data_IF_477939365893
#
_entry.id   IF_477939365893
#
_cell.length_a   1.000
_cell.length_b   1.000
_cell.length_c   1.000
_cell.angle_alpha   90.00
_cell.angle_beta   90.00
_cell.angle_gamma   90.00
#
_symmetry.space_group_name_H-M   'P 1'
#
loop_
_entity.id
_entity.type
_entity.pdbx_description
1 polymer ?
#
# COMPACT_ATOMS: atom_id res chain seq x y z
N UNK A 1 -6.12 9.90 -8.44
CA UNK A 1 -5.93 8.48 -8.23
C UNK A 1 -5.01 8.85 -7.16
N UNK A 2 -5.24 7.81 -5.95
CA UNK A 2 -4.51 7.38 -5.02
C UNK A 2 -3.60 6.39 -4.93
N UNK A 3 -1.98 6.94 -4.91
CA UNK A 3 -0.83 6.24 -5.57
C UNK A 3 -0.35 5.63 -3.46
N UNK A 4 0.32 4.86 -3.60
CA UNK A 4 1.13 4.17 -2.39
C UNK A 4 2.16 4.64 -2.24
N UNK A 5 3.11 5.54 -2.95
CA UNK A 5 3.65 7.05 -2.88
C UNK A 5 3.13 8.03 -1.85
N UNK A 6 2.17 8.38 -2.46
CA UNK A 6 0.88 9.24 -1.81
C UNK A 6 0.75 8.84 -0.10
N UNK A 7 -0.04 7.54 0.13
CA UNK A 7 -0.33 7.25 0.93
C UNK A 7 1.09 6.55 1.95
N UNK A 8 2.25 6.32 1.44
CA UNK A 8 3.66 6.71 2.20
C UNK A 8 4.10 8.12 3.13
N UNK A 9 3.67 9.11 2.35
CA UNK A 9 3.64 10.41 2.79
C UNK A 9 3.19 10.75 3.54
N UNK A 10 1.21 10.83 3.58
CA UNK A 10 0.63 10.86 4.29
C UNK A 10 0.81 10.12 5.81
N UNK A 11 1.17 8.71 5.74
CA UNK A 11 1.69 8.07 6.88
C UNK A 11 3.02 8.96 7.42
N UNK A 12 3.96 9.06 6.90
CA UNK A 12 5.05 9.50 7.73
C UNK A 12 4.46 11.01 7.96
N UNK A 13 3.63 12.20 7.38
CA UNK A 13 3.07 13.03 7.85
C UNK A 13 2.38 12.81 9.38
N UNK A 14 1.38 11.84 9.40
CA UNK A 14 0.82 10.88 10.39
C UNK A 14 1.91 10.94 11.64
N UNK A 15 2.80 9.88 11.26
CA UNK A 15 4.25 9.54 12.02
C UNK A 15 4.70 11.14 13.06
N UNK A 16 4.62 11.77 12.12
CA UNK A 16 5.23 13.17 13.20
C UNK A 16 4.07 13.87 13.87
N UNK A 17 3.10 13.65 14.30
CA UNK A 17 2.06 14.06 14.71
C UNK A 17 1.91 13.12 15.59
N UNK A 18 1.99 12.07 15.47
CA UNK A 18 1.85 10.84 16.91
C UNK A 18 3.03 10.64 18.00
N UNK A 19 3.15 10.11 18.97
CA UNK A 19 3.54 9.84 19.82
C UNK A 19 3.77 8.29 20.51
N UNK A 20 4.93 7.96 21.21
CA UNK A 20 4.30 6.42 21.56
C UNK A 20 3.85 5.24 21.34
N UNK A 21 2.86 4.40 21.62
CA UNK A 21 2.46 2.98 20.73
C UNK A 21 1.80 3.46 19.61
N UNK A 22 0.99 4.67 19.27
CA UNK A 22 -0.02 5.30 17.87
C UNK A 22 1.66 5.51 16.84
N UNK A 23 2.72 5.93 17.09
CA UNK A 23 3.76 5.92 16.18
C UNK A 23 4.22 4.49 15.92
N UNK A 24 4.59 3.73 17.00
CA UNK A 24 4.36 2.46 16.72
C UNK A 24 3.98 1.46 15.68
N UNK A 25 2.16 2.05 15.58
CA UNK A 25 1.47 1.67 14.68
C UNK A 25 1.58 2.16 13.64
N UNK A 26 1.68 3.79 13.38
CA UNK A 26 2.04 4.01 11.85
C UNK A 26 3.41 3.22 11.73
N UNK A 27 4.29 3.32 12.23
CA UNK A 27 5.35 2.54 11.66
C UNK A 27 5.34 1.01 11.30
N UNK A 28 4.22 0.15 11.42
CA UNK A 28 4.04 -1.23 11.27
C UNK A 28 3.04 -0.70 9.62
N UNK A 29 2.21 0.10 9.48
CA UNK A 29 1.81 0.41 8.18
C UNK A 29 2.76 0.91 7.16
N UNK A 30 3.86 1.72 7.48
CA UNK A 30 4.37 1.92 6.90
C UNK A 30 5.90 0.60 6.33
N UNK A 31 6.26 -0.18 7.05
CA UNK A 31 6.56 -1.28 7.00
C UNK A 31 5.97 -2.32 6.26
N UNK A 32 4.44 -2.84 6.26
CA UNK A 32 3.82 -3.50 5.63
C UNK A 32 3.75 -3.32 4.38
N UNK A 33 3.88 -1.46 3.80
CA UNK A 33 3.72 -1.20 2.27
C UNK A 33 5.59 -1.15 1.84
N UNK A 34 6.25 -0.68 2.73
CA UNK A 34 7.68 -1.29 2.16
C UNK A 34 8.18 -3.36 1.98
N UNK A 35 7.62 -3.96 2.81
CA UNK A 35 7.50 -5.21 2.28
C UNK A 35 6.80 -5.46 1.25
N UNK A 36 5.61 -5.14 0.96
CA UNK A 36 4.72 -5.09 -0.22
C UNK A 36 5.62 -4.98 -1.56
N UNK A 37 6.35 -4.20 -1.41
CA UNK A 37 6.79 -3.56 -3.10
C UNK A 37 8.07 -4.85 -3.14
N UNK A 38 8.46 -5.43 -2.64
CA UNK A 38 9.33 -6.67 -2.83
C UNK A 38 8.94 -8.09 -2.34
N UNK A 39 7.18 -8.22 -2.42
CA UNK A 39 7.04 -9.58 -1.95
C UNK A 39 6.39 -9.65 -3.48
N UNK A 40 5.60 -10.82 -3.55
CA UNK A 40 4.84 -11.34 -4.75
C UNK A 40 3.49 -11.87 -3.99
N UNK A 41 3.10 -11.08 -2.77
CA UNK A 41 1.61 -10.85 -2.76
C UNK A 41 0.93 -9.66 -3.51
N UNK A 42 -0.35 -10.10 -4.09
CA UNK A 42 -1.22 -9.17 -5.08
C UNK A 42 -1.71 -7.54 -4.42
N UNK A 43 -1.93 -7.26 -5.22
CA UNK A 43 -2.20 -5.51 -4.60
C UNK A 43 -4.30 -5.97 -3.39
N UNK A 44 -4.35 -6.47 -4.63
CA UNK A 44 -5.90 -7.25 -3.52
C UNK A 44 -5.54 -7.21 -1.79
N UNK A 45 -4.49 -8.62 -1.81
CA UNK A 45 -4.09 -9.15 -0.40
C UNK A 45 -3.59 -8.11 0.48
N UNK A 46 -2.98 -7.19 -0.02
CA UNK A 46 -2.10 -6.33 0.47
C UNK A 46 -3.35 -5.21 1.02
N UNK A 47 -4.40 -4.77 0.47
CA UNK A 47 -5.61 -4.05 1.18
C UNK A 47 -5.97 -5.10 2.32
N UNK A 48 -6.57 -6.44 1.89
CA UNK A 48 -7.14 -7.23 2.82
C UNK A 48 -6.12 -7.19 4.41
N UNK A 49 -4.83 -7.19 4.29
CA UNK A 49 -3.66 -7.11 4.76
C UNK A 49 -4.04 -6.26 5.73
N UNK A 50 -4.01 -4.99 5.17
CA UNK A 50 -3.82 -3.87 6.13
C UNK A 50 -5.14 -3.59 6.87
N UNK A 51 -6.27 -4.07 6.45
CA UNK A 51 -8.06 -3.74 6.94
C UNK A 51 -7.55 -4.79 8.20
N UNK A 52 -7.13 -5.87 7.98
CA UNK A 52 -7.35 -7.03 9.04
C UNK A 52 -6.14 -6.41 10.06
N UNK A 53 -4.96 -6.00 9.77
CA UNK A 53 -4.21 -5.09 10.96
C UNK A 53 -4.50 -4.59 11.46
N UNK A 54 -5.16 -3.20 10.50
CA UNK A 54 -6.17 -1.88 11.40
C UNK A 54 -7.70 -2.35 12.63
N UNK A 55 -8.25 -3.97 11.86
CA UNK A 55 -9.16 -4.60 13.04
C UNK A 55 -8.42 -4.96 14.40
N UNK A 56 -7.15 -5.57 14.41
CA UNK A 56 -6.05 -6.06 14.96
C UNK A 56 -5.64 -5.08 16.18
N UNK A 57 -5.59 -3.55 16.38
CA UNK A 57 -5.01 -3.06 16.58
C UNK A 57 -6.03 -1.83 17.33
N UNK A 58 -4.90 -0.98 18.39
CA UNK A 58 -5.72 0.02 18.95
C UNK A 58 -5.21 1.25 19.01
N UNK A 59 -5.70 2.38 18.35
CA UNK A 59 -4.91 3.21 18.56
C UNK A 59 -5.17 4.30 19.75
N UNK A 60 -5.00 5.01 20.15
CA UNK A 60 -5.19 5.78 21.52
C UNK A 60 -5.28 7.03 20.77
N UNK A 61 -5.62 7.84 19.75
CA UNK A 61 -6.08 8.62 19.14
C UNK A 61 -6.83 8.32 17.80
N UNK A 62 -8.12 8.83 18.11
CA UNK A 62 -9.03 8.35 17.42
C UNK A 62 -9.21 9.07 15.93
N UNK A 63 -8.21 10.63 15.95
CA UNK A 63 -7.90 10.70 15.00
C UNK A 63 -6.57 10.27 13.58
N UNK A 64 -5.69 9.42 14.69
CA UNK A 64 -5.16 8.86 13.77
C UNK A 64 -5.79 7.55 13.35
N UNK A 65 -6.95 6.88 14.30
CA UNK A 65 -6.82 5.51 13.65
C UNK A 65 -8.25 5.70 12.28
N UNK A 66 -9.06 6.92 12.39
CA UNK A 66 -9.75 7.34 11.25
C UNK A 66 -9.10 7.85 9.80
N UNK A 67 -8.04 8.80 10.33
CA UNK A 67 -6.63 8.84 9.28
C UNK A 67 -5.87 7.70 8.37
N UNK A 68 -5.59 6.48 9.17
CA UNK A 68 -5.11 5.24 8.79
C UNK A 68 -6.61 4.65 8.05
N UNK A 69 -7.77 4.24 8.40
CA UNK A 69 -8.91 3.88 7.79
C UNK A 69 -8.90 4.63 6.70
N UNK A 70 -8.65 5.57 6.38
CA UNK A 70 -9.67 6.61 5.60
C UNK A 70 -8.02 6.50 4.01
N UNK A 71 -7.02 6.13 4.48
CA UNK A 71 -6.19 5.89 3.89
C UNK A 71 -5.74 4.46 3.10
N UNK A 72 -6.50 3.71 3.66
CA UNK A 72 -6.91 2.12 3.62
C UNK A 72 -8.09 2.25 2.11
N UNK A 73 -9.08 2.90 2.74
CA UNK A 73 -9.96 2.94 1.84
C UNK A 73 -10.16 3.81 0.69
N UNK A 74 -9.21 4.56 0.46
CA UNK A 74 -8.54 5.35 -0.44
C UNK A 74 -7.93 4.01 -1.42
N UNK A 75 -6.93 3.48 -1.07
CA UNK A 75 -5.96 2.30 -1.77
C UNK A 75 -7.05 1.20 -2.10
N UNK A 76 -7.86 0.66 -1.17
CA UNK A 76 -8.69 0.02 -1.72
C UNK A 76 -9.74 0.32 -3.22
N UNK A 77 -10.26 1.67 -3.36
CA UNK A 77 -10.16 2.34 -4.45
C UNK A 77 -9.68 2.65 -5.95
N UNK A 78 -8.21 2.07 -5.23
CA UNK A 78 -7.08 2.35 -5.98
C UNK A 78 -7.19 0.59 -7.03
N UNK A 79 -7.34 -0.01 -6.15
CA UNK A 79 -7.37 -1.41 -6.55
C UNK A 79 -8.15 -1.78 -7.35
N UNK A 80 -9.70 -1.17 -6.68
CA UNK A 80 -10.92 -1.30 -7.58
C UNK A 80 -10.85 -1.18 -8.86
N UNK A 81 -10.31 0.49 -9.28
CA UNK A 81 -10.30 1.01 -10.16
C UNK A 81 -8.94 0.31 -11.47
N UNK A 82 -7.99 -0.68 -10.73
CA UNK A 82 -6.81 -1.34 -11.76
C UNK A 82 -7.43 -1.83 -13.27
N UNK A 83 -8.47 -2.24 -13.10
CA UNK A 83 -9.22 -3.01 -14.44
C UNK A 83 -8.81 -1.49 -15.87
N UNK A 84 -9.16 -0.21 -15.52
CA UNK A 84 -9.27 0.47 -16.51
C UNK A 84 -7.58 1.55 -16.58
N UNK A 85 -6.46 0.53 -15.93
CA UNK A 85 -5.26 1.20 -15.93
C UNK A 85 -4.38 0.98 -16.72
N UNK A 86 -3.99 1.73 -17.54
CA UNK A 86 -2.36 1.35 -18.12
C UNK A 86 -2.03 0.09 -17.46
N UNK A 87 -0.77 -0.04 -18.10
CA UNK A 87 0.79 -0.53 -17.41
C UNK A 87 1.28 0.35 -16.60
N UNK A 88 2.09 1.76 -16.88
CA UNK A 88 2.77 2.31 -16.60
C UNK A 88 1.80 3.22 -15.44
N UNK A 89 0.42 3.71 -15.54
CA UNK A 89 -0.36 3.89 -14.54
C UNK A 89 -0.25 2.99 -13.49
N UNK A 90 -0.58 1.78 -13.25
CA UNK A 90 -0.34 0.64 -12.77
C UNK A 90 1.35 0.43 -11.89
N UNK A 91 2.40 0.92 -12.42
CA UNK A 91 3.42 0.84 -12.23
C UNK A 91 3.62 2.11 -11.13
N UNK A 92 3.05 3.08 -11.42
CA UNK A 92 3.04 4.27 -10.87
C UNK A 92 2.25 4.71 -9.72
N UNK A 93 1.15 3.69 -9.37
CA UNK A 93 -0.07 3.63 -8.61
C UNK A 93 0.71 2.77 -7.66
N UNK A 94 1.02 1.75 -7.37
CA UNK A 94 1.33 0.60 -6.97
C UNK A 94 3.50 0.92 -6.19
N UNK A 95 3.78 2.03 -6.93
CA UNK A 95 5.42 2.46 -6.68
C UNK A 95 6.15 1.04 -6.55
N UNK A 96 6.09 0.79 -7.85
CA UNK A 96 6.82 -0.69 -8.52
C UNK A 96 7.45 -0.31 -9.82
N UNK A 97 7.99 0.92 -10.33
CA UNK A 97 9.11 1.01 -11.28
C UNK A 97 10.38 0.64 -11.20
N UNK A 98 10.69 0.59 -10.74
CA UNK A 98 12.38 0.32 -9.63
C UNK A 98 11.72 -0.81 -9.89
N UNK A 99 11.28 -2.07 -9.26
CA UNK A 99 11.52 -3.33 -9.33
C UNK A 99 11.29 -4.06 -10.50
N UNK A 100 10.09 -3.31 -11.32
CA UNK A 100 10.17 -3.57 -12.37
C UNK A 100 11.46 -3.27 -13.68
N UNK A 101 11.95 -2.40 -13.59
CA UNK A 101 13.03 -1.97 -14.46
C UNK A 101 14.45 -3.15 -14.13
N UNK A 102 14.16 -4.00 -12.58
CA UNK A 102 15.32 -4.55 -12.52
C UNK A 102 15.08 -6.07 -12.64
N UNK A 103 13.70 -6.02 -12.95
CA UNK A 103 13.15 -7.22 -13.40
C UNK A 103 13.94 -8.29 -14.28
N UNK A 104 13.86 -9.88 -14.34
CA UNK A 104 13.76 -10.39 -15.41
C UNK A 104 12.20 -10.11 -15.90
N UNK A 105 11.87 -11.26 -17.38
CA UNK A 105 11.27 -11.42 -17.77
C UNK A 105 10.00 -12.56 -17.06
N UNK A 106 10.65 -13.65 -16.15
CA UNK A 106 10.07 -14.44 -14.96
C UNK A 106 9.67 -13.47 -14.22
N UNK A 107 10.10 -12.35 -13.64
CA UNK A 107 9.96 -12.21 -12.22
C UNK A 107 8.89 -10.74 -12.97
N UNK A 108 8.60 -10.24 -14.51
CA UNK A 108 7.85 -9.31 -15.00
C UNK A 108 6.72 -9.78 -14.89
N UNK A 109 6.28 -11.30 -14.74
CA UNK A 109 4.95 -12.23 -15.25
C UNK A 109 4.67 -11.94 -13.27
N UNK A 110 5.89 -12.36 -12.31
CA UNK A 110 5.07 -12.22 -10.96
C UNK A 110 4.19 -11.04 -10.97
N UNK A 111 5.03 -9.93 -11.44
CA UNK A 111 4.50 -8.47 -11.14
C UNK A 111 2.99 -8.38 -11.84
N UNK A 112 2.93 -8.79 -13.09
CA UNK A 112 1.77 -8.81 -13.59
C UNK A 112 0.92 -9.22 -12.79
N UNK A 113 0.71 -10.46 -11.75
CA UNK A 113 -0.43 -10.95 -11.11
C UNK A 113 -0.26 -9.97 -9.64
N UNK A 114 0.82 -9.52 -9.33
CA UNK A 114 0.76 -8.82 -7.88
C UNK A 114 0.13 -7.32 -8.58
N UNK A 115 -0.06 -6.46 -9.48
CA UNK A 115 -1.04 -5.70 -10.07
C UNK A 115 -2.25 -5.69 -11.28
N UNK A 116 -2.72 -7.03 -10.86
CA UNK A 116 -4.01 -7.46 -11.04
C UNK A 116 -3.72 -7.07 -12.85
N UNK A 117 -2.86 -7.44 -13.63
CA UNK A 117 -2.42 -6.64 -14.79
C UNK A 117 -2.87 -8.18 -16.08
N UNK A 118 -2.50 -8.24 -16.88
CA UNK A 118 -2.47 -9.48 -18.14
C UNK A 118 -1.52 -8.99 -18.92
N UNK A 119 -0.52 -10.19 -18.79
CA UNK A 119 0.82 -10.04 -19.90
C UNK A 119 0.64 -9.31 -21.32
#
# INVERSE_FOLDING_TARGET
>A
MTSIADIKKELVLLRARVSGPDAALVDLFLNRLSRWAEDDSTAEELVANLDRTLGHVWFSSDEAHKTVAQIIARLRDTVAAVGGMTMNERLYAFDLLDRWDRSSDAERDLLYKKMHAKP
#
